data_IF_569432963292
#
_entry.id   IF_569432963292
#
_cell.length_a   1.000
_cell.length_b   1.000
_cell.length_c   1.000
_cell.angle_alpha   90.00
_cell.angle_beta   90.00
_cell.angle_gamma   90.00
#
_symmetry.space_group_name_H-M   'P 1'
#
loop_
_entity.id
_entity.type
_entity.pdbx_description
1 polymer ?
#
# COMPACT_ATOMS: atom_id res chain seq x y z
N UNK A 1 8.35 -9.80 -3.99
CA UNK A 1 9.86 -10.28 -4.66
C UNK A 1 9.73 -11.65 -3.40
N UNK A 2 10.10 -12.58 -3.94
CA UNK A 2 10.07 -14.17 -3.56
C UNK A 2 11.82 -14.45 -3.41
N UNK A 3 11.61 -14.97 -2.16
CA UNK A 3 12.82 -15.31 -1.40
C UNK A 3 13.22 -16.95 -1.37
N UNK A 4 14.25 -17.65 -1.92
CA UNK A 4 14.20 -19.24 -2.22
C UNK A 4 14.98 -19.40 -1.21
N UNK A 5 14.70 -19.99 -0.17
CA UNK A 5 15.33 -21.40 0.66
C UNK A 5 15.27 -22.25 0.25
N UNK A 6 16.39 -22.86 0.16
CA UNK A 6 16.76 -24.51 -0.78
C UNK A 6 15.99 -25.29 -0.14
N UNK A 7 14.89 -25.80 -0.91
CA UNK A 7 13.86 -26.56 -0.62
C UNK A 7 12.83 -26.39 -0.16
N UNK A 8 12.64 -25.15 -0.05
CA UNK A 8 11.04 -24.35 0.69
C UNK A 8 10.12 -23.86 -0.72
N UNK A 9 9.03 -23.83 -0.08
CA UNK A 9 8.36 -22.77 -0.94
C UNK A 9 8.76 -21.23 -0.41
N UNK A 10 8.59 -20.56 -2.29
CA UNK A 10 9.00 -19.28 -2.13
C UNK A 10 7.96 -18.82 -1.12
N UNK A 11 8.87 -17.38 -0.10
CA UNK A 11 7.48 -16.59 0.41
C UNK A 11 8.00 -15.31 -0.20
N UNK A 12 6.77 -14.46 -0.57
CA UNK A 12 6.81 -13.16 -1.33
C UNK A 12 6.03 -12.38 -0.40
N UNK A 13 6.82 -10.93 -0.33
CA UNK A 13 6.68 -9.90 0.30
C UNK A 13 6.21 -9.11 -0.25
N UNK A 14 5.52 -7.99 -0.11
CA UNK A 14 4.74 -6.84 -0.25
C UNK A 14 4.67 -5.85 0.95
N UNK A 15 4.62 -4.24 0.35
CA UNK A 15 4.13 -3.81 1.84
C UNK A 15 3.37 -2.91 0.69
N UNK A 16 2.20 -1.89 1.99
CA UNK A 16 1.39 -0.93 1.11
C UNK A 16 1.05 0.24 2.21
N UNK A 17 0.51 0.99 2.20
CA UNK A 17 0.38 2.00 3.19
C UNK A 17 -0.64 2.55 2.51
N UNK A 18 -2.02 2.92 3.93
CA UNK A 18 -3.25 4.14 3.59
C UNK A 18 -2.14 5.28 4.45
N UNK A 19 -1.86 6.76 3.13
CA UNK A 19 -1.63 7.79 3.35
C UNK A 19 -2.78 8.63 3.47
N UNK A 20 -2.86 9.12 4.81
CA UNK A 20 -4.24 10.50 5.10
C UNK A 20 -3.85 11.73 4.77
N UNK A 21 -4.41 12.62 4.14
CA UNK A 21 -4.32 13.96 4.40
C UNK A 21 -5.18 14.41 5.28
N UNK A 22 -5.19 16.13 5.69
CA UNK A 22 -5.71 16.96 7.14
C UNK A 22 -7.39 16.38 6.70
N UNK A 23 -8.22 16.29 5.31
CA UNK A 23 -9.33 16.15 5.23
C UNK A 23 -9.66 14.95 5.92
N UNK A 24 -8.88 13.57 6.50
CA UNK A 24 -9.35 12.12 6.30
C UNK A 24 -9.36 11.48 5.52
N UNK A 25 -9.00 11.94 3.84
CA UNK A 25 -8.90 11.07 2.80
C UNK A 25 -7.51 10.39 2.45
N UNK A 26 -7.67 9.24 2.33
CA UNK A 26 -6.47 7.84 1.76
C UNK A 26 -6.19 8.12 0.06
N UNK A 27 -5.08 8.18 0.35
CA UNK A 27 -3.86 8.30 -0.90
C UNK A 27 -4.71 7.27 -2.08
N UNK A 28 -5.32 7.14 -3.02
CA UNK A 28 -4.56 5.80 -3.97
C UNK A 28 -4.20 6.16 -5.11
N UNK A 29 -3.65 4.98 -5.55
CA UNK A 29 -2.63 4.87 -7.33
C UNK A 29 -3.42 3.71 -8.09
N UNK A 30 -3.59 4.63 -9.35
CA UNK A 30 -3.88 3.68 -10.61
C UNK A 30 -2.51 3.28 -11.55
N UNK A 31 -2.03 2.23 -11.29
CA UNK A 31 -0.91 1.75 -12.41
C UNK A 31 -1.73 1.43 -13.94
N UNK A 32 -0.49 2.00 -14.89
CA UNK A 32 -0.71 2.17 -16.52
C UNK A 32 -1.10 0.41 -16.78
N UNK A 33 -0.22 -0.88 -15.96
CA UNK A 33 -0.24 -1.99 -16.39
C UNK A 33 -1.23 -2.85 -15.46
N UNK A 34 -1.93 -2.26 -14.43
CA UNK A 34 -3.08 -3.16 -14.13
C UNK A 34 -4.48 -2.27 -13.54
N UNK A 35 -5.86 -2.79 -13.66
CA UNK A 35 -7.00 -2.48 -13.79
C UNK A 35 -7.35 -1.91 -12.10
N UNK A 36 -7.60 -1.03 -11.63
CA UNK A 36 -8.14 -0.92 -9.93
C UNK A 36 -7.55 0.59 -9.55
N UNK A 37 -7.79 0.48 -8.15
CA UNK A 37 -7.08 1.39 -7.95
C UNK A 37 -6.68 0.96 -6.67
N UNK A 38 -5.28 0.88 -5.60
CA UNK A 38 -4.47 0.16 -5.24
C UNK A 38 -4.00 1.52 -3.95
N UNK A 39 -4.04 0.73 -2.84
CA UNK A 39 -2.96 1.43 -1.92
C UNK A 39 -1.54 1.58 -2.60
N UNK A 40 -0.59 2.78 -2.49
CA UNK A 40 0.54 2.77 -2.79
C UNK A 40 1.02 1.80 -2.32
N UNK A 41 2.79 0.94 -2.91
CA UNK A 41 3.31 0.28 -1.87
C UNK A 41 3.87 -0.70 -3.14
N UNK A 42 4.35 -1.54 -2.93
CA UNK A 42 5.21 -2.51 -4.04
C UNK A 42 6.20 -3.55 -3.26
N UNK A 43 6.71 -4.62 -3.90
CA UNK A 43 7.67 -5.70 -2.99
C UNK A 43 8.74 -4.97 -2.35
N UNK A 44 9.32 -5.98 -1.32
CA UNK A 44 10.29 -5.88 -0.33
C UNK A 44 11.69 -6.54 -1.04
N UNK A 45 12.31 -5.30 -1.49
CA UNK A 45 13.74 -5.54 -1.80
C UNK A 45 14.86 -6.19 -0.78
N UNK A 46 15.57 -7.19 -1.39
CA UNK A 46 16.54 -7.39 -0.98
C UNK A 46 17.41 -6.94 -0.29
N UNK A 47 17.65 -7.13 1.02
CA UNK A 47 18.35 -6.42 1.52
C UNK A 47 17.87 -4.63 2.31
N UNK A 48 16.58 -4.57 1.93
CA UNK A 48 16.09 -3.31 2.66
C UNK A 48 15.14 -3.87 3.51
N UNK A 49 14.74 -3.56 4.84
CA UNK A 49 13.60 -3.51 5.50
C UNK A 49 11.92 -3.09 4.94
N UNK A 50 10.98 -3.31 6.02
CA UNK A 50 9.54 -3.20 4.88
C UNK A 50 9.56 -1.49 5.38
N UNK A 51 9.87 -1.41 6.10
CA UNK A 51 9.74 0.33 6.11
C UNK A 51 10.39 0.96 5.57
N UNK A 52 11.73 0.49 4.97
CA UNK A 52 12.51 1.08 3.77
C UNK A 52 12.18 0.99 2.67
N UNK A 53 11.53 -0.51 2.36
CA UNK A 53 10.76 -0.28 0.83
C UNK A 53 9.82 0.50 1.08
N UNK A 54 8.91 0.61 1.95
CA UNK A 54 7.26 1.80 2.07
C UNK A 54 8.02 3.12 1.73
N UNK A 55 8.95 3.76 2.18
CA UNK A 55 9.63 4.90 1.93
C UNK A 55 9.37 5.17 0.69
N UNK A 56 10.57 3.65 0.25
CA UNK A 56 10.58 3.95 -1.14
C UNK A 56 9.88 4.19 -2.50
N UNK A 57 8.93 3.38 -2.26
CA UNK A 57 7.96 3.05 -3.13
C UNK A 57 6.53 4.26 -3.01
N UNK A 58 6.58 4.78 -1.47
CA UNK A 58 5.62 5.75 -1.63
C UNK A 58 6.35 7.11 -2.22
N UNK A 59 7.32 7.11 -2.01
CA UNK A 59 8.49 8.43 -3.23
C UNK A 59 7.84 8.46 -4.54
N UNK A 60 8.48 7.19 -5.02
CA UNK A 60 8.29 6.57 -6.19
C UNK A 60 6.86 6.41 -6.87
N UNK A 61 6.05 5.74 -6.33
CA UNK A 61 4.57 5.47 -6.87
C UNK A 61 3.25 7.25 -6.31
N UNK A 62 4.19 7.96 -5.67
CA UNK A 62 3.04 8.64 -4.54
C UNK A 62 3.84 9.69 -4.50
N UNK A 63 4.67 10.11 -4.58
CA UNK A 63 5.04 11.53 -4.19
C UNK A 63 5.18 12.15 -2.69
N UNK A 64 5.42 11.20 -2.17
CA UNK A 64 5.13 11.01 -0.71
C UNK A 64 6.68 10.64 0.21
N UNK A 65 7.07 11.34 1.13
CA UNK A 65 8.20 11.56 1.67
C UNK A 65 8.07 11.29 3.20
N UNK A 66 8.17 10.34 3.56
CA UNK A 66 7.89 9.54 5.10
C UNK A 66 9.03 10.67 5.89
N UNK A 67 8.30 11.23 6.82
CA UNK A 67 8.92 12.57 7.91
C UNK A 67 8.74 11.75 8.92
N UNK A 68 7.75 10.98 9.63
CA UNK A 68 7.59 10.12 11.10
C UNK A 68 7.59 8.66 10.73
N UNK A 69 7.36 8.11 11.93
CA UNK A 69 6.80 6.48 11.91
C UNK A 69 5.94 6.13 11.47
N UNK A 70 6.03 5.83 10.27
CA UNK A 70 4.09 4.94 9.94
C UNK A 70 3.71 3.61 11.24
N UNK A 71 2.65 3.96 10.95
CA UNK A 71 2.08 2.81 12.16
C UNK A 71 1.59 1.46 11.07
N UNK A 72 1.93 0.39 12.37
CA UNK A 72 1.61 -1.07 11.66
C UNK A 72 0.33 -1.13 11.92
N UNK A 73 -0.26 -1.57 10.77
CA UNK A 73 -1.60 -2.25 10.94
C UNK A 73 -1.78 -4.04 11.04
N UNK A 74 -0.70 -4.40 10.18
CA UNK A 74 -0.56 -6.38 10.07
C UNK A 74 0.13 -6.57 9.00
N UNK A 75 -0.10 -8.16 8.97
CA UNK A 75 0.16 -9.00 7.90
C UNK A 75 -1.06 -9.66 7.37
N UNK A 76 -1.08 -9.55 6.13
CA UNK A 76 -2.23 -10.14 5.34
C UNK A 76 -2.09 -11.24 3.94
N UNK A 77 -2.70 -12.12 4.06
CA UNK A 77 -2.40 -12.90 3.15
C UNK A 77 -2.96 -12.81 1.94
N UNK A 78 -1.94 -12.67 0.57
CA UNK A 78 -2.55 -12.26 -0.82
C UNK A 78 -2.59 -14.06 -1.96
N UNK A 79 -2.62 -14.71 -0.76
CA UNK A 79 -3.02 -16.26 -1.47
C UNK A 79 -3.89 -16.16 -2.38
N UNK A 80 -5.04 -15.13 -2.67
CA UNK A 80 -5.95 -15.85 -3.82
C UNK A 80 -5.58 -14.99 -5.18
N UNK A 81 -4.80 -14.10 -4.84
CA UNK A 81 -4.02 -13.47 -6.28
C UNK A 81 -2.86 -13.88 -6.72
N UNK A 82 -2.01 -14.26 -5.36
CA UNK A 82 -0.51 -14.75 -6.16
C UNK A 82 -0.26 -15.55 -4.47
N UNK A 83 -0.12 -16.61 -4.75
CA UNK A 83 0.48 -17.90 -4.13
C UNK A 83 1.76 -17.61 -3.32
N UNK A 84 1.58 -17.87 -1.76
CA UNK A 84 2.48 -17.35 -0.97
C UNK A 84 2.90 -16.00 -0.91
N UNK A 85 2.16 -15.01 -1.64
CA UNK A 85 2.11 -13.57 -1.27
C UNK A 85 1.66 -13.37 0.19
N UNK A 86 2.38 -12.21 0.75
CA UNK A 86 1.65 -11.38 2.04
C UNK A 86 2.10 -9.78 1.69
N UNK A 87 1.38 -9.10 2.31
CA UNK A 87 1.16 -7.77 2.13
C UNK A 87 1.47 -6.98 4.22
N UNK A 88 2.27 -6.27 3.87
CA UNK A 88 2.85 -5.94 5.22
C UNK A 88 1.82 -4.07 5.02
N UNK A 89 0.85 -4.24 6.11
CA UNK A 89 0.07 -2.64 5.65
C UNK A 89 0.24 -1.86 7.09
N UNK A 90 0.76 -0.44 6.71
CA UNK A 90 0.65 0.89 7.73
C UNK A 90 -0.67 1.44 6.76
N UNK A 91 -0.47 2.93 8.60
CA UNK A 91 -1.14 3.76 8.07
C UNK A 91 -0.35 4.62 8.02
N UNK A 92 -0.11 6.15 7.70
CA UNK A 92 1.05 7.16 7.54
C UNK A 92 -0.29 8.15 7.68
N UNK A 93 -0.37 8.88 8.50
CA UNK A 93 -0.96 10.18 9.35
C UNK A 93 -0.53 11.48 8.72
N UNK A 94 -1.60 12.16 8.64
CA UNK A 94 -1.31 13.38 7.63
C UNK A 94 0.11 14.20 8.02
N UNK A 95 0.44 14.21 9.31
CA UNK A 95 2.03 15.05 10.24
C UNK A 95 3.08 14.17 9.88
N UNK A 96 2.67 13.01 9.53
CA UNK A 96 4.20 12.14 9.42
C UNK A 96 4.83 11.93 7.75
N UNK A 97 3.93 12.82 7.44
CA UNK A 97 4.91 13.05 5.52
C UNK A 97 4.47 14.44 4.81
N UNK A 98 5.54 14.38 3.88
CA UNK A 98 5.77 15.56 2.91
C UNK A 98 5.96 14.93 1.68
N UNK A 99 5.54 16.47 0.94
CA UNK A 99 5.49 15.89 -0.57
C UNK A 99 6.57 16.04 -0.99
N UNK A 100 7.47 15.36 -1.83
CA UNK A 100 8.33 15.66 -2.60
C UNK A 100 8.72 16.34 -3.27
N UNK A 101 7.66 17.13 -4.00
CA UNK A 101 7.46 17.72 -5.36
C UNK A 101 8.05 17.07 -6.50
N UNK A 102 8.05 15.76 -6.74
CA UNK A 102 8.12 15.36 -7.50
C UNK A 102 6.46 14.66 -8.04
N UNK A 103 6.82 14.90 -9.51
CA UNK A 103 5.10 14.53 -9.97
C UNK A 103 5.41 12.26 -10.45
N UNK A 104 4.93 11.87 -9.76
CA UNK A 104 4.92 10.18 -9.59
C UNK A 104 4.38 9.82 -11.24
N UNK A 105 3.34 10.80 -11.72
CA UNK A 105 2.95 10.18 -12.84
C UNK A 105 3.59 9.87 -14.30
N UNK A 106 3.61 8.63 -14.66
CA UNK A 106 4.70 8.20 -15.75
C UNK A 106 4.00 7.25 -16.18
N UNK A 107 5.63 6.52 -16.20
CA UNK A 107 5.29 5.08 -17.25
C UNK A 107 4.16 3.80 -16.46
N UNK A 108 4.76 3.69 -14.67
CA UNK A 108 4.43 2.93 -13.84
C UNK A 108 2.97 3.51 -13.01
N UNK A 109 2.61 4.35 -13.19
CA UNK A 109 1.43 5.34 -12.38
C UNK A 109 1.11 6.42 -13.15
N UNK A 110 -0.75 6.02 -13.35
CA UNK A 110 -1.65 7.02 -14.68
C UNK A 110 -2.50 8.07 -13.63
N UNK A 111 -2.85 7.64 -12.68
CA UNK A 111 -3.18 8.52 -11.62
C UNK A 111 -2.95 8.25 -10.25
N UNK A 112 -3.35 9.51 -9.30
CA UNK A 112 -2.93 9.59 -8.01
C UNK A 112 -5.03 9.93 -7.58
N UNK A 113 -5.15 9.52 -6.82
CA UNK A 113 -6.56 10.85 -5.68
C UNK A 113 -6.62 10.42 -4.98
N UNK A 114 -6.78 11.39 -4.27
CA UNK A 114 -7.53 11.14 -3.11
C UNK A 114 -9.08 10.45 -2.48
N UNK A 115 -9.36 9.87 -1.86
CA UNK A 115 -10.37 9.10 -1.83
C UNK A 115 -10.86 8.97 -0.34
N UNK A 116 -12.51 9.70 -0.08
CA UNK A 116 -12.99 9.16 1.53
C UNK A 116 -13.47 8.02 1.52
N UNK A 117 -12.35 7.63 2.50
CA UNK A 117 -12.86 6.13 2.91
C UNK A 117 -14.35 5.53 3.46
N UNK A 118 -15.56 6.37 3.31
CA UNK A 118 -16.94 6.19 3.66
C UNK A 118 -17.50 6.22 2.07
N UNK A 119 -16.40 6.31 1.01
CA UNK A 119 -17.53 6.71 -0.16
C UNK A 119 -16.68 6.55 -1.24
N UNK A 120 -15.82 5.08 -0.80
CA UNK A 120 -14.77 4.68 -2.58
C UNK A 120 -15.15 4.37 -3.34
N UNK A 121 -14.33 4.79 -4.63
CA UNK A 121 -14.73 4.46 -6.08
C UNK A 121 -15.06 3.49 -6.17
N UNK A 122 -15.98 3.25 -7.28
CA UNK A 122 -16.44 1.57 -7.52
C UNK A 122 -15.47 0.55 -8.10
N UNK A 123 -14.37 0.94 -8.61
CA UNK A 123 -13.06 0.72 -9.29
C UNK A 123 -11.88 0.16 -8.33
N UNK A 124 -11.90 0.38 -6.97
CA UNK A 124 -11.32 -0.06 -5.75
C UNK A 124 -10.95 -1.87 -6.26
N UNK A 125 -9.68 -1.85 -5.88
CA UNK A 125 -9.68 -3.48 -5.68
C UNK A 125 -9.88 -3.82 -4.65
N UNK A 126 -10.47 -5.56 -4.37
CA UNK A 126 -11.15 -5.92 -3.23
C UNK A 126 -10.42 -5.89 -2.04
N UNK A 127 -8.79 -5.65 -2.12
CA UNK A 127 -8.62 -5.85 -0.63
C UNK A 127 -8.30 -4.50 -0.22
N UNK A 128 -8.20 -3.54 -1.25
CA UNK A 128 -8.29 -2.10 -1.11
C UNK A 128 -9.31 -1.81 -0.60
N UNK A 129 -10.48 -2.25 -1.40
CA UNK A 129 -11.84 -1.91 -0.21
C UNK A 129 -11.82 -2.80 1.15
N UNK A 130 -11.55 -3.60 1.08
CA UNK A 130 -11.83 -4.46 2.67
C UNK A 130 -11.05 -3.28 3.63
N UNK A 131 -9.95 -3.02 3.84
CA UNK A 131 -8.90 -2.34 4.15
C UNK A 131 -9.88 -0.89 4.70
N UNK A 132 -10.27 -0.45 3.19
CA UNK A 132 -10.74 0.95 3.88
C UNK A 132 -12.10 0.71 4.14
N UNK A 133 -12.81 0.14 5.01
CA UNK A 133 -13.95 -0.72 5.47
C UNK A 133 -13.56 -0.99 6.73
N UNK A 134 -12.46 -1.94 6.91
CA UNK A 134 -11.73 -1.53 8.43
C UNK A 134 -11.12 -0.21 9.11
N UNK A 135 -10.93 0.45 8.23
CA UNK A 135 -10.50 1.58 8.45
C UNK A 135 -11.56 2.56 9.47
N UNK A 136 -12.91 2.05 8.24
CA UNK A 136 -13.89 3.22 8.75
C UNK A 136 -14.95 2.93 10.04
N UNK A 137 -14.67 1.19 9.98
CA UNK A 137 -15.84 0.29 10.43
C UNK A 137 -15.02 0.19 12.26
N UNK A 138 -13.49 -0.32 12.26
CA UNK A 138 -13.03 -1.02 13.22
C UNK A 138 -12.79 -2.14 13.66
N UNK A 139 -12.30 -2.90 14.67
CA UNK A 139 -12.85 -4.25 14.76
C UNK A 139 -11.39 -4.65 14.42
N UNK A 140 -10.77 -6.24 14.75
CA UNK A 140 -10.38 -6.99 13.94
C UNK A 140 -10.07 -7.02 12.68
N UNK A 141 -8.81 -6.71 11.99
CA UNK A 141 -8.63 -6.62 10.40
C UNK A 141 -8.54 -8.27 10.23
N UNK A 142 -9.09 -8.66 8.99
CA UNK A 142 -8.98 -9.98 8.21
C UNK A 142 -7.54 -10.55 8.35
N UNK A 143 -7.59 -11.62 7.59
CA UNK A 143 -6.31 -12.56 7.60
C UNK A 143 -5.69 -12.29 6.61
N UNK A 144 -7.16 -12.23 4.96
CA UNK A 144 -6.52 -11.99 3.98
C UNK A 144 -6.97 -10.30 3.22
N UNK A 145 -5.98 -10.33 2.64
CA UNK A 145 -5.08 -8.64 1.75
C UNK A 145 -6.77 -8.26 1.24
#
# INVERSE_FOLDING_TARGET
MCVFLSGRRPFCGGVRAAVKNEAGEVLLVRHTYVKGLYFPGGGVERGETVVTSLGRELEEEAGVRLTGAPSWVGIFSNHRVMKNDHVCFYTVEASDWESTGINPIGREISEIIWCDPNSPPDDVTPGTLRRLREMVNGGAPEVYW
#
